data_IF_869290106036
#
_entry.id   IF_869290106036
#
_cell.length_a   1.000
_cell.length_b   1.000
_cell.length_c   1.000
_cell.angle_alpha   90.00
_cell.angle_beta   90.00
_cell.angle_gamma   90.00
#
_symmetry.space_group_name_H-M   'P 1'
#
loop_
_entity.id
_entity.type
_entity.pdbx_description
1 polymer ?
#
# COMPACT_ATOMS: atom_id res chain seq x y z
N UNK A 1 -31.89 -32.19 -11.91
CA UNK A 1 -31.35 -30.76 -11.53
C UNK A 1 -30.19 -30.46 -10.66
N UNK A 2 -29.04 -30.42 -10.96
CA UNK A 2 -27.46 -29.87 -10.39
C UNK A 2 -27.87 -28.66 -9.03
N UNK A 3 -28.05 -29.42 -7.57
CA UNK A 3 -28.05 -28.18 -7.25
C UNK A 3 -26.85 -27.43 -6.84
N UNK A 4 -27.52 -25.81 -6.96
CA UNK A 4 -26.83 -24.84 -7.17
C UNK A 4 -25.83 -24.90 -5.73
N UNK A 5 -24.83 -24.64 -5.44
CA UNK A 5 -23.65 -24.19 -4.41
C UNK A 5 -23.13 -22.91 -4.28
N UNK A 6 -23.22 -22.78 -3.03
CA UNK A 6 -23.03 -21.08 -3.19
C UNK A 6 -21.20 -21.28 -2.11
N UNK A 7 -20.59 -20.31 -2.03
CA UNK A 7 -19.75 -20.12 -1.58
C UNK A 7 -19.75 -19.26 -0.27
N UNK A 8 -19.07 -20.40 0.98
CA UNK A 8 -18.87 -20.64 1.87
C UNK A 8 -18.13 -18.66 2.73
N UNK A 9 -17.41 -18.25 1.70
CA UNK A 9 -16.81 -17.18 2.04
C UNK A 9 -17.71 -15.90 1.70
N UNK A 10 -18.38 -16.04 0.27
CA UNK A 10 -18.41 -14.66 -0.07
C UNK A 10 -20.15 -15.12 -0.49
N UNK A 11 -20.56 -15.96 -0.37
CA UNK A 11 -22.32 -16.02 -0.76
C UNK A 11 -22.89 -16.22 -2.34
N UNK A 12 -21.94 -16.36 -2.81
CA UNK A 12 -21.64 -16.39 -4.39
C UNK A 12 -21.97 -17.39 -4.82
N UNK A 13 -22.76 -18.14 -6.41
CA UNK A 13 -22.65 -18.97 -6.82
C UNK A 13 -21.73 -19.72 -6.98
N UNK A 14 -21.02 -21.18 -6.97
CA UNK A 14 -20.72 -21.72 -7.41
C UNK A 14 -20.43 -22.32 -8.87
N UNK A 15 -19.76 -21.91 -9.57
CA UNK A 15 -19.41 -22.34 -11.06
C UNK A 15 -18.68 -23.40 -11.30
N UNK A 16 -18.95 -24.40 -11.25
CA UNK A 16 -17.75 -25.47 -11.94
C UNK A 16 -17.53 -26.08 -12.78
N UNK A 17 -18.42 -25.43 -13.84
CA UNK A 17 -18.17 -26.10 -15.41
C UNK A 17 -17.21 -25.62 -16.18
N UNK A 18 -16.73 -26.93 -17.09
CA UNK A 18 -15.69 -26.29 -17.73
C UNK A 18 -14.09 -25.89 -16.90
N UNK A 19 -13.93 -26.30 -15.31
CA UNK A 19 -12.53 -26.01 -14.81
C UNK A 19 -12.04 -27.70 -14.85
N UNK A 20 -10.13 -26.80 -15.16
CA UNK A 20 -10.20 -28.34 -14.92
C UNK A 20 -9.71 -28.91 -13.34
N UNK A 21 -10.08 -30.03 -12.74
CA UNK A 21 -10.18 -30.34 -12.14
C UNK A 21 -8.56 -30.74 -11.16
N UNK A 22 -7.51 -30.83 -12.14
CA UNK A 22 -5.85 -31.17 -11.59
C UNK A 22 -6.03 -29.00 -11.54
N UNK A 23 -6.12 -28.58 -11.35
CA UNK A 23 -5.87 -27.31 -10.95
C UNK A 23 -5.98 -27.09 -9.67
N UNK A 24 -5.14 -26.49 -9.18
CA UNK A 24 -4.85 -25.95 -7.65
C UNK A 24 -6.36 -25.40 -7.22
N UNK A 25 -5.94 -24.23 -7.97
CA UNK A 25 -7.34 -23.70 -7.66
C UNK A 25 -8.78 -24.67 -6.97
N UNK A 26 -9.03 -25.10 -8.73
CA UNK A 26 -10.36 -26.20 -8.33
C UNK A 26 -10.01 -27.01 -7.30
N UNK A 27 -9.16 -27.75 -7.06
CA UNK A 27 -8.92 -28.06 -5.90
C UNK A 27 -9.32 -27.60 -4.69
N UNK A 28 -9.08 -26.34 -4.57
CA UNK A 28 -9.53 -25.55 -3.01
C UNK A 28 -11.03 -24.80 -3.30
N UNK A 29 -11.45 -24.87 -4.51
CA UNK A 29 -12.77 -24.41 -4.79
C UNK A 29 -13.94 -25.97 -3.97
N UNK A 30 -13.17 -26.33 -4.14
CA UNK A 30 -14.43 -27.92 -3.80
C UNK A 30 -13.71 -28.50 -2.43
N UNK A 31 -12.65 -28.27 -2.54
CA UNK A 31 -12.21 -28.69 -0.51
C UNK A 31 -13.10 -28.12 0.09
N UNK A 32 -13.15 -26.69 0.24
CA UNK A 32 -13.33 -25.32 1.20
C UNK A 32 -15.20 -25.35 0.69
N UNK A 33 -15.30 -25.30 -0.43
CA UNK A 33 -16.83 -25.32 -0.85
C UNK A 33 -16.77 -23.67 -1.45
N UNK A 34 -15.96 -22.71 -1.66
CA UNK A 34 -15.70 -21.77 -1.90
C UNK A 34 -15.98 -21.54 -3.98
N UNK A 35 -16.12 -20.14 -3.93
CA UNK A 35 -15.36 -19.84 -5.65
C UNK A 35 -14.20 -19.47 -5.81
N UNK A 36 -14.63 -19.17 -7.40
CA UNK A 36 -12.85 -19.25 -7.82
C UNK A 36 -12.17 -18.27 -7.15
N UNK A 37 -12.96 -16.99 -7.19
CA UNK A 37 -12.47 -15.57 -6.32
C UNK A 37 -11.89 -16.25 -4.88
N UNK A 38 -12.23 -17.01 -4.15
CA UNK A 38 -12.07 -16.71 -2.62
C UNK A 38 -10.84 -17.98 -2.78
N UNK A 39 -11.21 -18.56 -3.55
CA UNK A 39 -9.71 -19.67 -3.61
C UNK A 39 -8.65 -19.44 -4.12
N UNK A 40 -8.69 -18.65 -5.33
CA UNK A 40 -7.88 -17.45 -5.51
C UNK A 40 -6.81 -16.80 -4.25
N UNK A 41 -7.66 -16.31 -3.88
CA UNK A 41 -6.62 -15.38 -2.85
C UNK A 41 -6.56 -16.09 -1.68
N UNK A 42 -7.36 -17.10 -1.43
CA UNK A 42 -6.58 -18.06 -0.01
C UNK A 42 -5.51 -18.81 -0.63
N UNK A 43 -5.18 -19.48 -1.84
CA UNK A 43 -4.22 -19.70 -2.84
C UNK A 43 -2.96 -18.65 -2.45
N UNK A 44 -3.53 -17.55 -2.97
CA UNK A 44 -2.31 -16.39 -2.69
C UNK A 44 -1.92 -16.40 -1.54
N UNK A 45 -2.63 -16.13 -1.01
CA UNK A 45 -2.19 -16.18 0.84
C UNK A 45 -1.25 -16.96 1.34
N UNK A 46 -1.71 -18.37 1.13
CA UNK A 46 -1.09 -19.67 1.25
C UNK A 46 0.62 -19.75 1.06
N UNK A 47 -0.01 -18.77 -0.39
CA UNK A 47 1.84 -19.26 -1.23
C UNK A 47 2.06 -17.61 -1.74
N UNK A 48 2.32 -16.87 -0.95
CA UNK A 48 2.16 -15.67 -1.78
C UNK A 48 3.81 -15.23 -2.81
N UNK A 49 3.80 -14.78 -4.21
CA UNK A 49 4.19 -15.27 -4.80
C UNK A 49 5.67 -13.72 -4.59
N UNK A 50 6.56 -14.31 -4.84
CA UNK A 50 8.10 -13.36 -4.52
C UNK A 50 7.79 -11.79 -5.04
N UNK A 51 8.44 -11.06 -4.75
CA UNK A 51 8.32 -9.53 -4.37
C UNK A 51 6.75 -9.02 -4.52
N UNK A 52 5.86 -9.86 -3.59
CA UNK A 52 4.87 -9.54 -3.44
C UNK A 52 4.75 -8.15 -2.28
N UNK A 53 3.79 -7.52 -2.50
CA UNK A 53 3.79 -6.54 -1.57
C UNK A 53 2.44 -5.31 -1.70
N UNK A 54 1.58 -5.76 -0.01
CA UNK A 54 0.36 -4.60 -0.17
C UNK A 54 0.71 -3.43 0.01
N UNK A 55 0.06 -2.35 -0.93
CA UNK A 55 0.14 -1.43 -1.33
C UNK A 55 -1.22 -0.77 -1.49
N UNK A 56 -1.97 0.24 -0.23
CA UNK A 56 -3.18 0.73 -0.91
C UNK A 56 -4.36 -0.33 -0.95
N UNK A 57 -4.50 -1.27 -0.10
CA UNK A 57 -5.54 -2.17 -0.45
C UNK A 57 -5.58 -3.25 -1.45
N UNK A 58 -4.06 -2.62 -2.62
CA UNK A 58 -4.18 -3.68 -3.42
C UNK A 58 -2.25 -4.93 -3.16
N UNK A 59 -2.70 -6.11 -4.03
CA UNK A 59 -1.73 -6.62 -3.61
C UNK A 59 -1.14 -6.85 -5.55
N UNK A 60 0.06 -6.10 -5.08
CA UNK A 60 1.53 -5.71 -6.48
C UNK A 60 2.20 -6.58 -6.26
N UNK A 61 3.06 -6.91 -7.40
CA UNK A 61 4.23 -7.33 -7.55
C UNK A 61 5.36 -6.49 -7.80
N UNK A 62 6.33 -5.82 -7.12
CA UNK A 62 7.73 -5.28 -7.13
C UNK A 62 8.97 -5.72 -7.47
N UNK A 63 9.28 -6.24 -8.76
CA UNK A 63 10.12 -6.62 -9.13
C UNK A 63 11.50 -5.46 -9.28
N UNK A 64 12.64 -5.92 -8.78
CA UNK A 64 13.57 -5.29 -9.05
C UNK A 64 14.18 -4.02 -10.26
N UNK A 65 14.50 -3.41 -10.58
CA UNK A 65 15.00 -2.56 -11.30
C UNK A 65 15.32 -3.11 -12.39
N UNK A 66 14.04 -3.24 -13.91
CA UNK A 66 14.30 -3.92 -15.09
C UNK A 66 15.52 -2.60 -15.88
N UNK A 67 16.36 -3.25 -16.44
CA UNK A 67 16.96 -2.34 -17.94
C UNK A 67 16.35 -1.99 -18.95
N UNK A 68 16.07 -0.87 -18.98
CA UNK A 68 14.94 -0.20 -20.44
C UNK A 68 15.80 -0.40 -21.57
N UNK A 69 17.03 -1.07 -21.95
CA UNK A 69 17.79 -0.88 -22.61
C UNK A 69 17.13 -1.90 -23.46
N UNK A 70 16.76 -2.81 -23.08
CA UNK A 70 15.52 -4.17 -23.39
C UNK A 70 14.37 -3.35 -24.13
N UNK A 71 14.84 -3.84 -25.13
CA UNK A 71 13.30 -3.04 -25.90
C UNK A 71 11.89 -4.45 -26.06
N UNK A 72 12.32 -5.59 -25.85
CA UNK A 72 11.80 -6.85 -26.09
C UNK A 72 10.82 -7.33 -24.35
N UNK A 73 11.20 -6.16 -23.29
CA UNK A 73 10.93 -6.12 -21.97
C UNK A 73 9.34 -5.72 -22.36
N UNK A 74 9.05 -6.56 -21.67
CA UNK A 74 6.89 -5.57 -21.29
C UNK A 74 7.11 -5.23 -19.85
N UNK A 75 7.44 -3.99 -19.09
CA UNK A 75 7.45 -3.63 -17.94
C UNK A 75 6.31 -3.45 -17.46
N UNK A 76 5.45 -3.71 -16.48
CA UNK A 76 4.54 -3.59 -15.33
C UNK A 76 4.60 -1.95 -15.02
N UNK A 77 3.32 -1.31 -14.55
CA UNK A 77 3.37 0.19 -14.44
C UNK A 77 3.90 0.97 -15.65
N UNK A 78 3.57 0.58 -16.98
CA UNK A 78 4.33 1.11 -17.95
C UNK A 78 5.55 1.57 -18.02
N UNK A 79 6.81 0.85 -17.03
CA UNK A 79 8.32 1.36 -17.03
C UNK A 79 8.52 2.53 -16.25
N UNK A 80 7.95 3.03 -15.51
CA UNK A 80 7.99 4.34 -14.52
C UNK A 80 8.39 4.08 -13.44
N UNK A 81 9.31 4.35 -12.95
CA UNK A 81 10.00 4.32 -11.72
C UNK A 81 9.21 4.64 -10.87
N UNK A 82 9.02 3.87 -9.49
CA UNK A 82 8.32 4.33 -8.46
C UNK A 82 9.00 3.70 -7.24
N UNK A 83 8.90 4.63 -5.98
CA UNK A 83 9.48 3.94 -4.64
C UNK A 83 8.52 3.95 -4.20
N UNK A 84 8.90 2.96 -2.68
CA UNK A 84 8.11 2.33 -1.64
C UNK A 84 9.05 2.31 -0.34
N UNK A 85 8.60 2.41 0.61
CA UNK A 85 9.11 1.80 2.15
C UNK A 85 7.85 0.78 2.25
N UNK A 86 8.73 -0.39 3.10
CA UNK A 86 7.83 -1.43 3.46
C UNK A 86 7.43 -0.68 5.34
N UNK A 87 6.82 -1.64 6.07
CA UNK A 87 6.61 -1.58 7.11
C UNK A 87 7.61 -1.27 8.05
N UNK A 88 8.78 -2.09 7.60
CA UNK A 88 9.59 -2.29 8.54
C UNK A 88 11.09 -1.07 8.46
N UNK A 89 10.58 -0.36 7.23
CA UNK A 89 11.10 0.94 6.73
C UNK A 89 11.98 0.10 5.62
N UNK A 90 12.63 -0.45 5.41
CA UNK A 90 12.94 -0.53 4.43
C UNK A 90 12.49 -0.13 2.76
N UNK A 91 13.56 0.18 2.18
CA UNK A 91 13.19 1.06 0.95
C UNK A 91 13.14 0.25 -0.18
N UNK A 92 12.39 0.40 -0.99
CA UNK A 92 11.98 -0.60 -2.56
C UNK A 92 12.11 0.33 -3.85
N UNK A 93 12.29 0.44 -4.70
CA UNK A 93 12.71 1.37 -6.00
C UNK A 93 12.22 -0.25 -7.18
N UNK A 94 11.24 0.41 -7.99
CA UNK A 94 11.20 -0.64 -9.08
C UNK A 94 10.23 0.08 -10.50
N UNK A 95 10.57 -0.32 -11.09
CA UNK A 95 10.04 0.11 -13.12
C UNK A 95 9.50 -0.62 -13.58
N UNK A 96 9.29 -2.23 -12.65
CA UNK A 96 8.33 -3.35 -13.25
C UNK A 96 7.45 -3.83 -12.41
N UNK A 97 6.23 -3.35 -12.35
CA UNK A 97 4.86 -2.86 -11.30
C UNK A 97 3.71 -3.68 -11.76
N UNK A 98 3.23 -4.87 -11.45
CA UNK A 98 2.29 -5.55 -11.83
C UNK A 98 1.36 -6.05 -10.73
N UNK A 99 -0.08 -5.52 -11.16
CA UNK A 99 -1.45 -5.73 -10.21
C UNK A 99 -1.57 -6.96 -10.10
N UNK A 100 -1.41 -7.49 -8.87
CA UNK A 100 -2.18 -9.25 -8.91
C UNK A 100 -3.52 -8.65 -8.72
N UNK A 101 -4.39 -8.23 -7.59
CA UNK A 101 -5.86 -7.48 -7.69
C UNK A 101 -6.14 -6.72 -6.74
N UNK A 102 -7.54 -6.13 -6.74
CA UNK A 102 -7.55 -5.40 -5.21
C UNK A 102 -8.10 -6.63 -4.46
N UNK A 103 -7.71 -6.00 -3.37
CA UNK A 103 -7.88 -7.11 -1.74
C UNK A 103 -9.06 -7.29 -1.68
N UNK A 104 -10.36 -8.31 -1.78
CA UNK A 104 -11.58 -8.25 -1.07
C UNK A 104 -11.76 -8.08 0.62
N UNK A 105 -12.53 -6.86 1.14
CA UNK A 105 -12.58 -6.80 2.18
C UNK A 105 -12.43 -7.86 3.60
N UNK A 106 -12.96 -9.01 2.77
CA UNK A 106 -13.24 -10.39 3.86
C UNK A 106 -11.79 -11.03 3.98
N UNK A 107 -10.91 -10.24 3.00
CA UNK A 107 -9.35 -10.95 3.30
C UNK A 107 -8.19 -10.01 3.76
N UNK A 108 -8.53 -8.80 3.70
CA UNK A 108 -8.18 -7.20 4.50
C UNK A 108 -7.19 -7.39 5.69
N UNK A 109 -8.16 -8.53 6.95
CA UNK A 109 -6.82 -8.76 7.33
C UNK A 109 -5.78 -9.58 7.89
N UNK A 110 -6.27 -10.55 7.02
CA UNK A 110 -5.03 -11.44 6.43
C UNK A 110 -3.74 -10.75 5.20
N UNK A 111 -3.97 -10.03 4.96
CA UNK A 111 -3.34 -9.09 3.82
C UNK A 111 -3.26 -7.35 4.40
N UNK A 112 -2.83 -7.21 5.66
CA UNK A 112 -2.14 -5.85 6.05
C UNK A 112 -1.07 -5.38 5.12
N UNK A 113 -1.65 -3.79 4.88
CA UNK A 113 -0.64 -3.31 4.10
C UNK A 113 0.94 -3.27 4.44
N UNK A 114 1.58 -3.80 3.79
CA UNK A 114 3.27 -4.34 3.70
C UNK A 114 4.17 -2.97 3.40
N UNK A 115 3.85 -2.13 2.44
CA UNK A 115 4.24 -1.12 2.02
C UNK A 115 3.74 -0.08 1.87
N UNK A 116 4.55 1.16 1.58
CA UNK A 116 3.51 2.35 1.08
C UNK A 116 4.52 3.13 -0.28
N UNK A 117 3.55 3.66 -0.90
CA UNK A 117 4.07 4.26 -1.93
C UNK A 117 4.76 6.22 -1.11
N UNK A 118 5.75 6.23 -2.04
CA UNK A 118 6.49 7.41 -1.62
C UNK A 118 7.23 7.89 -2.41
N UNK A 119 7.84 10.14 -2.37
CA UNK A 119 7.75 10.44 -3.30
C UNK A 119 9.36 10.03 -3.74
N UNK A 120 9.96 10.52 -5.07
CA UNK A 120 11.57 10.69 -4.93
C UNK A 120 12.14 10.99 -4.19
N UNK A 121 11.54 12.15 -3.80
CA UNK A 121 12.29 13.39 -2.63
C UNK A 121 12.36 12.13 -1.49
N UNK A 122 11.10 11.97 -1.02
CA UNK A 122 11.02 11.17 0.16
C UNK A 122 12.18 10.01 0.30
N UNK A 123 12.09 9.15 -0.69
CA UNK A 123 12.93 8.07 -0.96
C UNK A 123 14.50 8.47 -0.85
N UNK A 124 14.83 9.36 -1.62
CA UNK A 124 16.31 9.91 -1.43
C UNK A 124 17.09 10.72 -0.26
N UNK A 125 16.06 11.04 0.30
CA UNK A 125 15.96 11.41 1.79
C UNK A 125 16.28 10.51 2.85
N UNK A 126 15.76 9.30 2.98
CA UNK A 126 15.30 8.40 3.55
C UNK A 126 16.52 7.49 3.44
N UNK A 127 17.10 7.03 2.08
CA UNK A 127 18.48 6.44 1.62
C UNK A 127 19.31 6.99 2.42
N UNK A 128 19.81 7.86 2.59
CA UNK A 128 20.60 9.02 3.19
C UNK A 128 20.85 8.34 4.69
N UNK A 129 19.78 8.06 5.11
CA UNK A 129 20.00 8.03 6.89
C UNK A 129 18.40 7.30 7.29
N UNK A 130 18.55 6.51 7.99
CA UNK A 130 17.07 5.82 9.12
C UNK A 130 17.15 6.47 10.38
N UNK A 131 18.32 7.59 10.57
CA UNK A 131 18.48 8.31 12.21
C UNK A 131 16.94 9.21 12.19
N UNK A 132 16.08 9.03 13.42
CA UNK A 132 15.35 9.75 13.81
C UNK A 132 15.78 10.69 14.38
N UNK A 133 15.18 11.99 14.17
CA UNK A 133 15.22 13.17 15.18
C UNK A 133 14.83 13.73 16.39
N UNK A 134 15.93 14.25 16.98
CA UNK A 134 15.73 14.57 18.27
C UNK A 134 15.83 15.77 18.51
N UNK A 135 15.22 16.73 17.66
CA UNK A 135 15.56 17.75 17.92
C UNK A 135 13.97 18.40 18.70
N UNK A 136 13.90 19.04 20.31
CA UNK A 136 12.99 19.13 20.65
C UNK A 136 12.04 20.41 20.86
N UNK A 137 12.93 21.39 20.16
CA UNK A 137 12.07 22.93 19.81
C UNK A 137 11.71 22.78 18.18
N UNK A 138 11.86 21.49 17.29
CA UNK A 138 11.48 21.29 16.14
C UNK A 138 10.25 22.22 15.54
N UNK A 139 9.87 23.07 14.76
CA UNK A 139 8.86 23.53 14.13
C UNK A 139 7.89 22.48 13.33
N UNK A 140 8.86 21.85 12.83
CA UNK A 140 8.08 21.54 11.89
C UNK A 140 7.81 19.86 12.27
N UNK A 141 7.93 19.69 13.92
CA UNK A 141 7.73 18.58 13.93
C UNK A 141 6.47 17.52 14.14
N UNK A 142 5.03 18.36 13.47
CA UNK A 142 4.24 17.21 13.51
C UNK A 142 4.18 16.79 11.94
N UNK A 143 5.14 17.70 11.13
CA UNK A 143 5.04 17.64 9.84
C UNK A 143 6.19 16.73 9.28
N UNK A 144 7.06 16.38 10.06
CA UNK A 144 8.26 15.81 9.50
C UNK A 144 8.02 14.34 10.52
N UNK A 145 8.15 13.64 9.18
CA UNK A 145 8.18 12.11 9.58
C UNK A 145 9.37 11.42 10.18
N UNK A 146 10.61 12.01 10.41
CA UNK A 146 11.91 11.73 11.30
C UNK A 146 11.51 12.13 12.67
N UNK A 147 10.50 13.06 12.90
CA UNK A 147 10.77 13.44 14.15
C UNK A 147 10.63 12.52 15.31
N UNK A 148 11.31 12.15 16.50
CA UNK A 148 10.58 11.40 17.36
C UNK A 148 9.59 12.07 18.39
N UNK A 149 8.45 11.74 18.24
CA UNK A 149 7.63 12.11 19.43
C UNK A 149 7.35 11.88 20.44
N UNK A 150 8.07 10.61 21.14
CA UNK A 150 8.30 10.21 22.18
C UNK A 150 9.28 11.05 23.17
N UNK A 151 10.19 12.88 22.28
CA UNK A 151 10.30 13.36 22.92
C UNK A 151 9.52 14.65 23.54
N UNK A 152 8.57 14.54 23.32
CA UNK A 152 7.23 15.43 23.77
C UNK A 152 6.13 14.86 25.02
N UNK A 153 6.57 13.58 24.95
CA UNK A 153 5.65 12.60 26.19
C UNK A 153 6.45 12.90 27.42
N UNK A 154 7.65 13.47 27.67
CA UNK A 154 8.68 13.56 28.82
C UNK A 154 7.97 14.42 30.24
N UNK A 155 6.97 14.43 30.15
CA UNK A 155 5.80 15.35 31.08
C UNK A 155 5.99 16.60 31.13
N UNK A 156 6.63 17.01 30.59
CA UNK A 156 6.78 18.45 29.90
C UNK A 156 6.11 19.07 28.56
N UNK A 157 5.35 18.12 27.88
CA UNK A 157 4.70 18.35 26.74
C UNK A 157 6.14 18.96 25.90
N UNK A 158 5.59 19.58 24.53
CA UNK A 158 6.14 20.54 23.49
C UNK A 158 6.95 21.32 24.42
N UNK A 159 8.82 21.67 23.70
CA UNK A 159 9.03 22.52 24.42
C UNK A 159 8.58 24.08 23.77
N UNK A 160 8.52 24.06 23.15
CA UNK A 160 7.76 25.47 22.44
C UNK A 160 6.65 25.14 21.57
N UNK A 161 6.00 26.38 21.49
CA UNK A 161 4.88 26.34 20.50
C UNK A 161 5.15 27.05 19.08
N UNK A 162 4.75 26.01 18.23
CA UNK A 162 4.71 26.56 16.77
C UNK A 162 3.66 27.82 17.04
N UNK A 163 4.12 29.04 16.01
CA UNK A 163 4.03 29.88 15.87
C UNK A 163 2.68 29.90 14.71
N UNK A 164 1.25 30.50 14.91
CA UNK A 164 0.49 30.22 14.02
C UNK A 164 0.20 31.19 12.56
N UNK A 165 1.72 31.85 12.23
CA UNK A 165 2.05 31.96 10.61
C UNK A 165 3.32 31.20 10.43
N UNK A 166 3.80 29.84 10.92
CA UNK A 166 4.45 29.28 10.42
C UNK A 166 4.32 28.10 9.51
N UNK A 167 5.42 28.56 8.23
CA UNK A 167 4.97 27.64 7.11
C UNK A 167 5.65 26.56 7.42
N UNK A 168 5.30 25.46 7.13
CA UNK A 168 5.81 23.98 7.44
C UNK A 168 6.91 23.83 6.48
N UNK A 169 8.10 23.95 6.46
CA UNK A 169 10.02 23.80 6.36
C UNK A 169 10.33 25.11 6.12
N UNK A 170 9.98 25.77 6.65
CA UNK A 170 10.67 27.19 7.29
C UNK A 170 11.79 26.66 8.02
N UNK A 171 11.93 25.97 8.89
CA UNK A 171 13.20 25.71 9.38
C UNK A 171 14.62 24.97 8.66
N UNK A 172 14.41 24.84 7.01
CA UNK A 172 14.97 24.61 6.24
C UNK A 172 16.17 23.26 6.33
N UNK A 173 15.41 22.51 7.51
CA UNK A 173 15.94 20.91 8.05
C UNK A 173 16.44 20.42 6.60
N UNK A 174 18.01 20.47 6.89
CA UNK A 174 18.02 19.05 5.31
C UNK A 174 17.89 17.59 6.02
N UNK A 175 16.93 17.09 7.39
CA UNK A 175 16.78 15.73 7.45
C UNK A 175 14.98 16.01 7.08
N UNK A 176 14.61 17.26 7.36
CA UNK A 176 13.01 16.96 6.98
C UNK A 176 12.54 15.90 5.75
N UNK A 177 11.49 15.51 5.97
CA UNK A 177 10.39 14.58 4.98
C UNK A 177 9.38 14.96 5.45
N UNK A 178 8.56 15.99 4.82
CA UNK A 178 7.20 15.58 4.78
C UNK A 178 6.17 14.74 4.85
N UNK A 179 5.33 14.53 5.68
CA UNK A 179 4.60 13.72 5.89
C UNK A 179 3.64 13.01 5.02
N UNK A 180 3.47 14.05 3.92
CA UNK A 180 2.75 14.42 2.82
C UNK A 180 3.60 13.23 1.70
N UNK A 181 4.77 13.40 1.78
CA UNK A 181 5.61 12.62 0.59
C UNK A 181 5.51 11.17 0.84
N UNK A 182 5.23 10.67 2.15
CA UNK A 182 5.00 9.35 2.68
C UNK A 182 3.47 9.01 2.64
N UNK A 183 3.12 9.53 3.19
CA UNK A 183 1.18 9.07 2.81
C UNK A 183 0.63 9.16 1.50
N UNK A 184 0.30 7.74 0.79
CA UNK A 184 -0.29 7.72 -0.36
C UNK A 184 -1.74 8.05 0.19
N UNK A 185 -2.55 9.08 -0.79
CA UNK A 185 -3.66 9.76 -0.32
C UNK A 185 -4.39 8.71 -0.27
N UNK A 186 -5.22 8.15 1.00
CA UNK A 186 -6.33 7.58 0.81
C UNK A 186 -7.60 7.97 1.40
N UNK A 187 -7.15 9.72 1.69
CA UNK A 187 -8.54 10.86 1.27
C UNK A 187 -8.74 11.75 0.09
N UNK A 188 -8.66 10.84 -0.93
CA UNK A 188 -8.93 11.17 -2.20
C UNK A 188 -10.58 10.23 -3.11
N UNK A 189 -10.80 9.25 -2.12
CA UNK A 189 -11.99 8.30 -2.47
C UNK A 189 -13.00 8.59 -1.97
N UNK A 190 -12.90 9.69 -0.78
CA UNK A 190 -14.18 9.92 0.09
C UNK A 190 -14.42 11.47 -0.20
N UNK A 191 -14.75 12.46 -1.49
CA UNK A 191 -15.07 13.55 -1.29
C UNK A 191 -15.14 13.49 -3.08
N UNK A 192 -16.43 13.18 -3.93
CA UNK A 192 -17.12 14.17 -4.82
C UNK A 192 -18.58 13.35 -3.98
N UNK A 193 -19.23 14.88 -3.46
CA UNK A 193 -20.59 14.69 -2.88
C UNK A 193 -21.14 14.63 -4.80
N UNK A 194 -22.36 13.94 -4.55
CA UNK A 194 -23.18 13.67 -6.24
C UNK A 194 -24.00 15.37 -5.66
N UNK A 195 -23.43 16.10 -6.50
CA UNK A 195 -24.25 17.22 -7.06
C UNK A 195 -25.09 17.10 -8.27
N UNK A 196 -26.03 16.57 -7.67
CA UNK A 196 -27.21 15.89 -8.93
C UNK A 196 -28.53 16.49 -8.08
N UNK A 197 -28.68 16.53 -7.27
CA UNK A 197 -30.03 17.84 -7.18
C UNK A 197 -30.25 19.12 -6.93
N UNK A 198 -30.62 19.27 -8.01
CA UNK A 198 -31.79 20.61 -8.44
C UNK A 198 -32.66 20.82 -10.09
N UNK A 199 -33.84 20.52 -9.42
CA UNK A 199 -35.05 21.19 -10.54
C UNK A 199 -34.63 20.97 -11.90
N UNK A 200 -35.69 20.26 -12.42
CA UNK A 200 -37.00 20.76 -13.55
C UNK A 200 -37.88 19.40 -12.94
#
# INVERSE_FOLDING_TARGET
MSKIKYCSLCGKKIWMQNYNTQNRIAHIMVRDSVCYECAYWEDLIAYPPEYMEVVNHQCLRLHPVADKKDKTLILGGKGKMRYFMRTDGSLIQSNDIWVIGTIPDRFSSQLPTSAVEITLKAYRQLKKSNKKCQARACLDRYHCFRYNRALENDERGPFNTVPPKWNVGDEHCGFFINLQDIKSDESSIISKPNSNETKN
#
